data_IF_636331295437
#
_entry.id   IF_636331295437
#
_cell.length_a   1.000
_cell.length_b   1.000
_cell.length_c   1.000
_cell.angle_alpha   90.00
_cell.angle_beta   90.00
_cell.angle_gamma   90.00
#
_symmetry.space_group_name_H-M   'P 1'
#
loop_
_entity.id
_entity.type
_entity.pdbx_description
1 polymer ?
#
# COMPACT_ATOMS: atom_id res chain seq x y z
N UNK A 1 0.84 27.48 -15.26
CA UNK A 1 1.03 27.74 -16.88
C UNK A 1 2.58 27.84 -17.24
N UNK A 2 3.58 26.17 -17.38
CA UNK A 2 4.80 26.57 -17.34
C UNK A 2 5.64 28.04 -18.57
N UNK A 3 5.74 28.43 -18.47
CA UNK A 3 6.40 29.04 -19.83
C UNK A 3 7.75 28.49 -20.32
N UNK A 4 7.59 28.24 -21.46
CA UNK A 4 8.44 27.35 -22.40
C UNK A 4 9.90 27.85 -22.44
N UNK A 5 11.57 27.91 -21.90
CA UNK A 5 12.11 28.71 -22.01
C UNK A 5 12.76 28.25 -23.30
N UNK A 6 13.62 29.72 -24.15
CA UNK A 6 13.61 29.14 -25.41
C UNK A 6 15.39 29.14 -24.80
N UNK A 7 16.01 28.07 -25.78
CA UNK A 7 17.43 28.10 -25.72
C UNK A 7 18.26 29.18 -25.92
N UNK A 8 19.01 29.97 -25.74
CA UNK A 8 20.18 31.22 -25.92
C UNK A 8 20.95 29.99 -26.84
N UNK A 9 21.55 31.22 -27.72
CA UNK A 9 22.66 30.62 -28.95
C UNK A 9 23.65 30.23 -28.17
N UNK A 10 24.00 30.06 -27.53
CA UNK A 10 25.46 29.63 -26.54
C UNK A 10 25.09 28.30 -26.25
N UNK A 11 23.89 27.74 -25.64
CA UNK A 11 23.21 26.67 -25.50
C UNK A 11 23.06 25.85 -26.44
N UNK A 12 22.49 26.29 -27.79
CA UNK A 12 22.39 25.53 -29.26
C UNK A 12 23.61 25.25 -29.60
N UNK A 13 24.80 25.86 -29.04
CA UNK A 13 25.94 25.62 -30.21
C UNK A 13 26.67 24.49 -29.34
N UNK A 14 26.31 24.38 -28.25
CA UNK A 14 26.91 23.41 -27.36
C UNK A 14 26.02 21.69 -27.55
N UNK A 15 24.77 22.07 -27.78
CA UNK A 15 23.82 21.01 -27.96
C UNK A 15 23.85 20.50 -29.44
N UNK A 16 24.68 20.65 -30.36
CA UNK A 16 24.91 20.54 -31.69
C UNK A 16 26.79 20.00 -31.50
N UNK A 17 27.26 20.91 -30.47
CA UNK A 17 28.59 19.74 -30.39
C UNK A 17 28.56 18.44 -29.55
N UNK A 18 27.15 18.33 -28.70
CA UNK A 18 27.18 16.67 -27.94
C UNK A 18 26.42 16.25 -29.30
N UNK A 19 25.36 16.33 -29.96
CA UNK A 19 24.86 15.80 -31.01
C UNK A 19 25.37 15.39 -32.01
N UNK A 20 26.54 16.31 -32.35
CA UNK A 20 28.15 15.52 -33.03
C UNK A 20 28.70 14.32 -32.86
N UNK A 21 28.62 14.13 -31.03
CA UNK A 21 29.45 12.59 -30.62
C UNK A 21 28.40 11.66 -30.46
N UNK A 22 27.60 11.95 -30.56
CA UNK A 22 25.94 11.18 -30.36
C UNK A 22 26.11 10.28 -31.63
N UNK A 23 26.05 8.82 -31.75
CA UNK A 23 26.22 7.49 -32.46
C UNK A 23 24.50 7.24 -32.21
N UNK A 24 23.87 7.71 -33.74
CA UNK A 24 22.52 7.41 -33.77
C UNK A 24 22.21 5.16 -33.92
N UNK A 25 21.27 4.97 -32.88
CA UNK A 25 21.31 3.82 -32.18
C UNK A 25 20.40 2.60 -33.46
N UNK A 26 19.92 3.65 -34.62
CA UNK A 26 19.62 3.23 -36.34
C UNK A 26 20.58 3.85 -37.32
N UNK A 27 21.12 3.44 -37.61
CA UNK A 27 21.93 3.81 -38.76
C UNK A 27 20.80 4.16 -40.24
N UNK A 28 19.66 3.71 -40.23
CA UNK A 28 18.48 3.75 -41.16
C UNK A 28 17.75 5.00 -41.17
N UNK A 29 17.85 5.82 -41.66
CA UNK A 29 16.58 7.10 -41.96
C UNK A 29 15.66 6.03 -42.33
N UNK A 30 14.55 6.65 -41.24
CA UNK A 30 12.99 6.67 -40.95
C UNK A 30 12.51 7.02 -42.32
N UNK A 31 12.55 6.16 -43.37
CA UNK A 31 11.55 6.75 -44.24
C UNK A 31 9.87 7.07 -43.96
N UNK A 32 9.88 8.71 -43.10
CA UNK A 32 8.27 8.57 -42.83
C UNK A 32 7.79 8.60 -44.11
N UNK A 33 6.75 7.97 -44.75
CA UNK A 33 6.21 8.40 -45.45
C UNK A 33 5.29 9.66 -45.51
N UNK A 34 5.42 10.31 -46.83
CA UNK A 34 4.85 11.84 -46.69
C UNK A 34 3.35 11.67 -46.18
N UNK A 35 3.30 12.97 -45.46
CA UNK A 35 1.82 12.75 -44.79
C UNK A 35 0.63 12.86 -46.37
N UNK A 36 -0.33 11.50 -46.20
CA UNK A 36 -1.64 11.72 -46.97
C UNK A 36 -1.83 12.93 -47.17
N UNK A 37 -2.21 13.93 -48.55
CA UNK A 37 -2.46 15.01 -48.76
C UNK A 37 -3.90 15.29 -47.89
N UNK A 38 -3.69 16.41 -47.21
CA UNK A 38 -4.57 17.01 -46.14
C UNK A 38 -6.04 16.51 -46.87
N UNK A 39 -6.80 15.62 -46.54
CA UNK A 39 -8.13 15.29 -46.61
C UNK A 39 -8.97 16.60 -46.16
N UNK A 40 -9.58 17.65 -46.53
CA UNK A 40 -10.08 18.28 -45.90
C UNK A 40 -11.21 18.22 -44.44
N UNK A 41 -10.52 19.12 -43.88
CA UNK A 41 -10.75 18.52 -42.51
C UNK A 41 -12.18 18.60 -42.43
N UNK A 42 -12.70 17.42 -41.82
CA UNK A 42 -13.80 17.76 -41.44
C UNK A 42 -14.71 19.09 -40.36
N UNK A 43 -15.55 19.26 -40.91
CA UNK A 43 -15.60 20.60 -40.11
C UNK A 43 -15.98 20.26 -38.53
N UNK A 44 -14.96 21.24 -37.74
CA UNK A 44 -15.37 20.99 -35.95
C UNK A 44 -16.64 20.41 -35.22
N UNK A 45 -16.56 19.02 -35.05
CA UNK A 45 -18.02 18.65 -34.57
C UNK A 45 -17.95 19.59 -33.23
N UNK A 46 -18.94 20.45 -33.43
CA UNK A 46 -19.71 21.38 -32.46
C UNK A 46 -19.16 20.66 -31.20
N UNK A 47 -18.49 20.14 -30.17
CA UNK A 47 -18.54 19.87 -28.77
C UNK A 47 -20.14 20.20 -28.43
N UNK A 48 -20.93 19.34 -28.55
CA UNK A 48 -22.65 19.53 -27.73
C UNK A 48 -22.04 19.70 -26.59
N UNK A 49 -21.96 20.98 -25.94
CA UNK A 49 -21.70 21.19 -24.44
C UNK A 49 -22.80 20.49 -23.53
N UNK A 50 -22.28 19.82 -22.47
CA UNK A 50 -22.99 19.19 -22.25
C UNK A 50 -24.22 19.95 -20.88
N UNK A 51 -25.76 19.46 -21.78
CA UNK A 51 -26.50 19.99 -21.12
C UNK A 51 -26.78 19.29 -19.48
N UNK A 52 -26.63 20.11 -18.55
CA UNK A 52 -26.52 20.14 -17.09
C UNK A 52 -27.89 20.00 -17.04
N UNK A 53 -28.56 18.77 -16.76
CA UNK A 53 -30.19 18.91 -16.22
C UNK A 53 -30.28 20.11 -14.89
N UNK A 54 -30.97 20.79 -14.85
CA UNK A 54 -31.69 21.26 -14.13
C UNK A 54 -31.71 20.53 -12.60
N UNK A 55 -30.75 21.40 -11.51
CA UNK A 55 -30.56 20.99 -10.54
C UNK A 55 -31.19 21.79 -9.14
N UNK A 56 -31.42 21.10 -8.08
CA UNK A 56 -32.42 22.20 -6.96
C UNK A 56 -31.40 22.42 -6.31
N UNK A 57 -31.09 23.37 -5.98
CA UNK A 57 -30.35 23.66 -4.54
C UNK A 57 -30.93 23.14 -3.34
N UNK A 58 -30.87 22.49 -2.77
CA UNK A 58 -30.93 21.17 -1.35
C UNK A 58 -31.34 19.95 -2.16
N UNK A 59 -31.21 19.57 -3.32
CA UNK A 59 -31.63 18.23 -3.74
C UNK A 59 -31.01 17.07 -2.65
N UNK A 60 -31.60 16.32 -2.06
CA UNK A 60 -31.08 15.74 -1.09
C UNK A 60 -29.90 15.06 -1.66
N UNK A 61 -28.33 15.52 -1.31
CA UNK A 61 -27.01 14.63 -1.83
C UNK A 61 -27.29 13.38 -1.29
N UNK A 62 -27.26 12.70 -2.49
CA UNK A 62 -27.59 11.24 -2.04
C UNK A 62 -26.10 10.81 -1.51
N UNK A 63 -26.86 10.43 -0.18
CA UNK A 63 -25.14 9.69 0.12
C UNK A 63 -24.71 9.04 -0.37
N UNK A 64 -23.34 10.19 -0.46
CA UNK A 64 -22.02 9.46 -0.89
C UNK A 64 -22.25 7.95 -0.76
N UNK A 65 -22.01 6.77 -1.99
CA UNK A 65 -21.83 5.35 -1.41
C UNK A 65 -20.47 5.01 -1.13
N UNK A 66 -20.95 4.25 0.12
CA UNK A 66 -19.87 4.11 1.29
C UNK A 66 -18.52 4.03 0.34
N UNK A 67 -17.47 5.16 0.45
CA UNK A 67 -16.32 4.97 0.18
C UNK A 67 -15.56 3.87 0.41
N UNK A 68 -15.27 2.63 -0.43
CA UNK A 68 -14.96 1.41 0.18
C UNK A 68 -13.54 1.89 0.31
N UNK A 69 -13.25 2.29 1.60
CA UNK A 69 -12.46 2.72 2.54
C UNK A 69 -11.83 0.83 2.89
N UNK A 70 -10.42 0.65 2.66
CA UNK A 70 -9.66 -0.97 2.96
C UNK A 70 -10.06 -0.93 4.55
N UNK A 71 -10.83 -2.23 4.88
CA UNK A 71 -11.05 -2.35 6.35
C UNK A 71 -10.07 -2.10 7.14
N UNK A 72 -10.53 -1.74 8.29
CA UNK A 72 -9.52 -1.33 9.46
C UNK A 72 -9.29 -2.33 9.89
N UNK A 73 -7.69 -3.02 10.75
CA UNK A 73 -7.05 -4.15 10.90
C UNK A 73 -8.09 -5.04 11.97
N UNK A 74 -8.74 -4.36 12.71
CA UNK A 74 -9.71 -5.03 13.27
C UNK A 74 -11.08 -5.63 12.70
N UNK A 75 -11.44 -4.81 11.66
CA UNK A 75 -12.61 -5.64 10.89
C UNK A 75 -11.97 -6.79 10.51
N UNK A 76 -10.91 -6.50 9.37
CA UNK A 76 -10.01 -7.81 8.81
C UNK A 76 -10.27 -9.18 9.67
N UNK A 77 -9.88 -8.42 11.23
CA UNK A 77 -9.54 -9.92 12.18
C UNK A 77 -10.54 -10.46 12.50
N UNK A 78 -11.46 -9.51 12.66
CA UNK A 78 -13.26 -9.59 12.93
C UNK A 78 -14.06 -10.35 11.68
N UNK A 79 -13.48 -10.18 10.87
CA UNK A 79 -14.08 -11.08 9.54
C UNK A 79 -13.48 -12.66 9.14
N UNK A 80 -12.55 -12.51 9.99
CA UNK A 80 -11.73 -13.60 9.59
C UNK A 80 -12.80 -15.10 10.41
N UNK A 81 -12.91 -16.51 9.48
CA UNK A 81 -13.34 -17.37 10.12
C UNK A 81 -12.50 -17.91 10.93
N UNK A 82 -14.10 -18.54 11.85
CA UNK A 82 -12.85 -18.96 12.98
C UNK A 82 -12.69 -20.29 13.14
N UNK A 83 -11.24 -20.37 13.42
CA UNK A 83 -10.84 -21.77 13.44
C UNK A 83 -10.42 -22.52 14.49
N UNK A 84 -11.17 -21.85 15.74
CA UNK A 84 -11.04 -22.66 17.23
C UNK A 84 -12.59 -22.24 17.43
N UNK A 85 -12.31 -23.01 18.67
CA UNK A 85 -13.83 -23.34 19.64
C UNK A 85 -14.17 -21.63 20.55
N UNK A 86 -15.26 -21.54 20.09
CA UNK A 86 -15.50 -19.83 20.66
C UNK A 86 -15.48 -19.75 21.58
N UNK A 87 -15.62 -20.92 22.53
CA UNK A 87 -15.78 -20.46 24.01
C UNK A 87 -14.34 -20.04 24.66
N UNK A 88 -13.54 -20.58 23.85
CA UNK A 88 -11.72 -20.60 23.90
C UNK A 88 -11.53 -19.23 23.12
N UNK A 89 -11.62 -18.84 22.18
CA UNK A 89 -11.56 -17.48 21.63
C UNK A 89 -12.59 -16.51 22.23
N UNK A 90 -13.69 -16.18 22.80
CA UNK A 90 -14.51 -15.28 23.87
C UNK A 90 -13.33 -14.65 24.88
N UNK A 91 -12.44 -16.30 25.47
CA UNK A 91 -11.87 -16.36 26.69
C UNK A 91 -10.18 -15.38 26.21
N UNK A 92 -10.12 -15.87 25.28
CA UNK A 92 -8.58 -14.84 24.80
C UNK A 92 -9.19 -13.44 24.32
N UNK A 93 -9.72 -13.66 23.37
CA UNK A 93 -10.55 -11.54 23.33
C UNK A 93 -10.91 -10.78 24.50
N UNK A 94 -11.26 -11.66 25.67
CA UNK A 94 -11.54 -11.29 26.80
C UNK A 94 -10.21 -10.95 27.73
N UNK A 95 -9.28 -11.13 27.66
CA UNK A 95 -8.25 -11.27 28.32
C UNK A 95 -8.38 -12.08 29.31
N UNK A 96 -9.20 -13.60 29.15
CA UNK A 96 -9.49 -13.95 30.58
C UNK A 96 -7.72 -15.63 30.42
N UNK A 97 -7.17 -15.17 28.93
CA UNK A 97 -6.44 -16.21 28.98
C UNK A 97 -5.01 -15.39 29.10
N UNK A 98 -3.60 -16.36 29.65
CA UNK A 98 -2.58 -15.33 29.56
C UNK A 98 -1.48 -16.27 28.59
N UNK A 99 -0.64 -15.19 27.24
CA UNK A 99 0.01 -15.47 26.88
C UNK A 99 1.25 -16.19 27.58
N UNK A 100 1.55 -17.89 27.13
CA UNK A 100 2.63 -18.14 27.36
C UNK A 100 4.04 -17.87 27.33
N UNK A 101 3.73 -17.69 26.18
CA UNK A 101 5.41 -16.50 25.61
C UNK A 101 5.11 -15.14 24.92
N UNK A 102 5.62 -14.21 25.31
CA UNK A 102 5.60 -13.08 24.24
C UNK A 102 6.79 -12.66 23.50
N UNK A 103 6.84 -12.18 21.96
CA UNK A 103 7.81 -11.32 21.65
C UNK A 103 7.45 -9.53 21.57
N UNK A 104 8.49 -9.03 21.27
CA UNK A 104 8.38 -7.18 21.29
C UNK A 104 9.11 -6.76 20.04
N UNK A 105 8.50 -6.60 18.89
CA UNK A 105 8.63 -6.20 17.57
C UNK A 105 8.68 -4.67 17.42
N UNK A 106 8.36 -3.93 18.62
CA UNK A 106 8.69 -2.73 18.89
C UNK A 106 10.01 -1.60 18.46
N UNK A 107 9.68 -0.97 17.66
CA UNK A 107 11.25 -0.21 17.13
C UNK A 107 12.12 -0.81 15.57
N UNK A 108 11.59 -2.51 15.88
CA UNK A 108 12.15 -2.80 14.72
C UNK A 108 11.70 -2.46 13.30
N UNK A 109 12.80 -2.74 12.18
CA UNK A 109 12.38 -2.57 10.81
C UNK A 109 11.71 -3.64 10.54
N UNK A 110 10.79 -3.64 9.31
CA UNK A 110 9.99 -5.13 8.65
C UNK A 110 10.78 -6.14 8.59
N UNK A 111 12.54 -5.71 7.61
CA UNK A 111 13.01 -6.98 7.46
C UNK A 111 14.02 -7.63 9.05
N UNK A 112 13.82 -6.57 9.94
CA UNK A 112 14.60 -6.93 10.63
C UNK A 112 13.12 -8.27 11.82
N UNK A 113 11.91 -7.29 11.80
CA UNK A 113 10.84 -8.23 12.13
C UNK A 113 10.54 -9.41 11.85
N UNK A 114 10.70 -9.86 10.53
CA UNK A 114 10.13 -10.85 9.87
C UNK A 114 10.84 -11.83 10.05
N UNK A 115 12.44 -12.17 9.92
CA UNK A 115 12.73 -13.57 10.44
C UNK A 115 13.13 -13.58 11.85
N UNK A 116 12.38 -12.82 13.07
CA UNK A 116 12.28 -12.71 14.41
C UNK A 116 11.38 -13.56 14.76
N UNK A 117 9.98 -13.17 14.06
CA UNK A 117 8.42 -13.59 14.04
C UNK A 117 8.50 -15.13 13.60
N UNK A 118 9.24 -15.12 12.44
CA UNK A 118 8.77 -16.55 11.61
C UNK A 118 9.57 -17.23 12.97
N UNK A 119 11.15 -17.44 13.60
CA UNK A 119 12.08 -18.24 14.60
C UNK A 119 11.11 -17.92 15.81
N UNK A 120 10.31 -17.16 16.35
CA UNK A 120 9.59 -17.14 17.22
C UNK A 120 8.33 -17.91 17.61
N UNK A 121 7.45 -17.86 16.53
CA UNK A 121 6.59 -18.77 16.38
C UNK A 121 6.82 -20.30 16.20
N UNK A 122 7.84 -21.03 15.27
CA UNK A 122 7.91 -21.84 15.18
C UNK A 122 8.79 -22.34 16.46
N UNK A 123 9.08 -21.56 17.15
CA UNK A 123 9.82 -22.31 18.16
C UNK A 123 8.80 -22.38 19.26
N UNK A 124 8.03 -21.66 19.44
CA UNK A 124 6.62 -21.73 20.37
C UNK A 124 5.68 -22.72 20.10
N UNK A 125 5.59 -23.02 18.43
CA UNK A 125 4.98 -23.92 18.32
C UNK A 125 5.57 -25.48 18.24
N UNK A 126 6.90 -25.58 18.39
CA UNK A 126 7.83 -26.84 18.70
C UNK A 126 8.03 -27.26 20.46
N UNK A 127 7.52 -25.84 21.03
CA UNK A 127 7.57 -26.14 21.91
C UNK A 127 6.09 -26.53 22.74
N UNK A 128 5.23 -26.73 21.90
CA UNK A 128 3.64 -27.08 22.35
C UNK A 128 2.66 -25.70 22.85
N UNK A 129 3.50 -24.12 22.94
CA UNK A 129 2.70 -23.65 23.17
C UNK A 129 1.51 -23.27 22.59
N UNK A 130 0.27 -22.63 23.45
CA UNK A 130 -0.90 -22.60 22.51
C UNK A 130 -1.30 -20.92 22.67
N UNK A 131 -1.06 -20.49 23.80
CA UNK A 131 -0.60 -18.96 23.28
C UNK A 131 0.27 -17.76 23.22
N UNK A 132 0.76 -17.38 22.48
CA UNK A 132 1.31 -16.29 22.05
C UNK A 132 0.85 -14.94 22.16
N UNK A 133 1.47 -13.84 22.29
CA UNK A 133 1.67 -12.33 22.57
C UNK A 133 2.40 -11.88 21.76
N UNK A 134 2.35 -10.89 20.44
CA UNK A 134 3.20 -10.53 19.58
C UNK A 134 2.96 -8.93 20.14
N UNK A 135 3.82 -8.04 20.08
CA UNK A 135 3.92 -6.43 20.21
C UNK A 135 4.65 -5.73 19.10
N UNK A 136 3.84 -5.14 18.26
CA UNK A 136 4.34 -4.62 17.26
C UNK A 136 4.47 -3.07 17.83
N UNK A 137 4.10 -2.29 18.45
CA UNK A 137 4.51 -0.92 19.00
C UNK A 137 2.79 -0.11 18.40
N UNK A 138 2.70 1.38 18.71
CA UNK A 138 1.64 2.28 18.05
C UNK A 138 2.30 2.82 16.76
N UNK A 139 3.73 2.38 16.49
CA UNK A 139 4.47 2.88 15.57
C UNK A 139 4.52 4.96 15.45
N UNK A 140 5.89 5.12 16.38
CA UNK A 140 6.39 6.89 16.33
C UNK A 140 6.44 7.25 14.96
N UNK A 141 5.97 8.43 14.87
CA UNK A 141 6.34 9.15 14.20
C UNK A 141 7.78 9.34 13.83
N UNK A 142 8.66 9.01 13.43
CA UNK A 142 10.24 9.84 12.93
C UNK A 142 9.86 10.38 12.21
N UNK A 143 10.23 11.40 12.71
CA UNK A 143 10.65 12.54 11.81
C UNK A 143 11.55 12.48 10.94
N UNK A 144 11.52 11.57 10.14
CA UNK A 144 12.32 11.14 9.25
C UNK A 144 12.10 12.09 7.62
N UNK A 145 13.04 12.76 7.49
CA UNK A 145 12.76 13.70 6.00
C UNK A 145 12.86 13.27 5.11
N UNK A 146 13.08 11.85 4.99
CA UNK A 146 13.34 11.00 3.74
C UNK A 146 12.18 11.10 2.18
N UNK A 147 11.97 11.65 1.66
CA UNK A 147 11.29 11.80 0.26
C UNK A 147 10.05 10.56 0.22
N UNK A 148 9.77 9.46 1.26
CA UNK A 148 9.09 8.79 1.07
C UNK A 148 8.16 8.51 2.62
N UNK A 149 7.08 8.75 2.54
CA UNK A 149 6.46 8.79 4.32
C UNK A 149 6.05 7.36 4.29
N UNK A 150 7.03 7.22 5.51
CA UNK A 150 6.85 5.52 6.04
C UNK A 150 5.66 5.36 6.66
N UNK A 151 4.62 4.14 6.38
CA UNK A 151 3.47 4.27 7.04
C UNK A 151 3.72 3.82 8.39
N UNK A 152 2.89 4.88 9.09
CA UNK A 152 2.81 4.31 10.73
C UNK A 152 2.26 3.49 11.28
N UNK A 153 2.80 2.50 12.19
CA UNK A 153 2.41 1.44 12.35
C UNK A 153 2.26 -0.15 11.39
N UNK A 154 3.26 -0.02 10.02
CA UNK A 154 3.73 -0.82 9.65
C UNK A 154 3.64 -2.10 9.83
N UNK A 155 4.38 -2.69 11.09
CA UNK A 155 4.61 -3.96 11.68
C UNK A 155 3.27 -4.07 12.08
N UNK A 156 2.16 -3.49 12.94
CA UNK A 156 0.95 -3.41 13.16
C UNK A 156 0.25 -4.15 12.05
N UNK A 157 -0.11 -3.73 10.88
CA UNK A 157 -0.43 -4.27 9.54
C UNK A 157 0.38 -5.23 9.04
N UNK A 158 1.78 -5.40 8.95
CA UNK A 158 2.32 -6.51 8.16
C UNK A 158 2.23 -7.83 9.03
N UNK A 159 2.46 -7.54 10.56
CA UNK A 159 2.88 -8.72 11.02
C UNK A 159 1.46 -9.88 10.56
N UNK A 160 0.01 -9.46 10.85
CA UNK A 160 -0.86 -10.58 10.76
C UNK A 160 -0.96 -11.02 9.18
N UNK A 161 -0.78 -10.14 8.26
CA UNK A 161 -0.31 -10.87 6.78
C UNK A 161 0.54 -11.66 6.74
N UNK A 162 1.83 -11.74 7.34
CA UNK A 162 2.89 -12.56 7.43
C UNK A 162 2.57 -14.14 8.28
N UNK A 163 1.63 -13.90 9.34
CA UNK A 163 1.39 -15.05 10.22
C UNK A 163 -0.03 -16.08 9.38
N UNK A 164 -0.89 -15.59 8.54
CA UNK A 164 -1.44 -16.31 7.01
C UNK A 164 -0.22 -16.78 5.94
N UNK A 165 0.87 -16.63 5.89
CA UNK A 165 1.72 -16.53 4.80
C UNK A 165 2.78 -17.77 5.21
N UNK A 166 3.09 -19.04 4.36
CA UNK A 166 4.05 -20.03 4.26
C UNK A 166 5.59 -19.56 5.50
N UNK A 167 5.93 -19.59 6.20
CA UNK A 167 5.63 -21.11 6.95
C UNK A 167 4.97 -21.07 8.22
N UNK A 168 4.61 -19.62 8.44
CA UNK A 168 3.71 -19.43 9.64
C UNK A 168 1.86 -19.59 9.85
N UNK A 169 1.29 -19.83 8.55
CA UNK A 169 0.08 -20.27 8.43
C UNK A 169 -0.45 -21.74 8.92
N UNK A 170 0.74 -22.45 8.52
CA UNK A 170 0.43 -23.89 9.17
C UNK A 170 0.33 -23.81 10.74
N UNK A 171 1.34 -23.38 11.32
CA UNK A 171 1.41 -23.17 12.86
C UNK A 171 0.71 -22.28 13.54
N UNK A 172 0.02 -21.41 12.88
CA UNK A 172 -1.27 -20.70 14.21
C UNK A 172 -2.78 -20.75 13.05
N UNK A 173 -3.49 -21.20 14.57
CA UNK A 173 -4.73 -21.42 13.71
C UNK A 173 -5.46 -20.21 14.06
N UNK A 174 -5.21 -19.12 15.31
CA UNK A 174 -6.19 -18.07 14.99
C UNK A 174 -5.74 -16.70 15.06
N UNK A 175 -5.86 -15.45 14.66
CA UNK A 175 -4.96 -14.14 15.04
C UNK A 175 -5.97 -13.41 15.41
N UNK A 176 -5.93 -12.72 16.36
CA UNK A 176 -7.05 -11.22 16.97
C UNK A 176 -5.75 -10.10 17.41
N UNK A 177 -6.77 -8.95 17.87
CA UNK A 177 -5.94 -7.87 18.95
C UNK A 177 -6.36 -8.47 19.94
N UNK A 178 -5.08 -7.87 20.51
CA UNK A 178 -4.89 -8.26 22.07
C UNK A 178 -5.37 -7.45 23.09
N UNK A 179 -5.92 -7.63 23.90
CA UNK A 179 -6.79 -7.29 24.74
C UNK A 179 -6.28 -6.06 25.57
N UNK A 180 -6.44 -5.21 26.08
CA UNK A 180 -5.88 -3.87 27.00
C UNK A 180 -5.41 -4.13 28.53
N UNK A 181 -5.40 -5.72 28.40
CA UNK A 181 -4.27 -5.87 29.77
C UNK A 181 -3.28 -6.18 29.29
N UNK A 182 -3.14 -6.10 28.04
CA UNK A 182 -1.72 -7.03 27.67
C UNK A 182 -0.99 -6.00 26.63
N UNK A 183 -1.41 -5.19 26.53
CA UNK A 183 -0.71 -4.23 26.19
C UNK A 183 -1.21 -2.80 26.00
#
# INVERSE_FOLDING_TARGET
>A
MARRRHLSPEEADLWRTVARTARPLHSHPIHLPDPPAAAPEPPPLAHAKPRLSPFLLGEKHRKPERHDLAPTLPELLGQAPLRMDAGTHARMTRGKLQPEARIDLHGMTLGEAHPELIHFILNAHSAGLRLVLVITGKGKRRDDSGPIPQRMGALRHQVPHWLHLPPLGPAVLQVSEAHLKHG
#
